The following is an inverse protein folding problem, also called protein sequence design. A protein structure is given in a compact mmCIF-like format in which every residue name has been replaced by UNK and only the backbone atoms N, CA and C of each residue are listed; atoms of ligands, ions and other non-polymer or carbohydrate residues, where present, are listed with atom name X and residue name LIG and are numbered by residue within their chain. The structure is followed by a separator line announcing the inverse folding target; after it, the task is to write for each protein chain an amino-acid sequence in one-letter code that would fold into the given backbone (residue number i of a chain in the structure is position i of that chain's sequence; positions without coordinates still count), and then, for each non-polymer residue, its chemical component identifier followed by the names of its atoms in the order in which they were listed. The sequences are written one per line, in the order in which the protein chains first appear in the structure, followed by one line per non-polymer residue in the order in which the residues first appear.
data_IF_068730178198
#
_entry.id   IF_068730178198
#
_cell.length_a   1.000
_cell.length_b   1.000
_cell.length_c   1.000
_cell.angle_alpha   90.00
_cell.angle_beta   90.00
_cell.angle_gamma   90.00
#
_symmetry.space_group_name_H-M   'P 1'
#
loop_
_entity.id
_entity.type
_entity.pdbx_description
1 polymer ?
#
# COMPACT_ATOMS: atom_id res chain seq x y z
N UNK A 1 20.17 18.18 -8.86
CA UNK A 1 19.88 19.50 -8.12
C UNK A 1 19.96 20.65 -9.44
N UNK A 2 20.99 19.94 -10.86
CA UNK A 2 21.06 20.72 -12.32
C UNK A 2 19.75 20.97 -13.10
N UNK A 3 18.69 20.08 -12.63
CA UNK A 3 17.71 20.27 -13.29
C UNK A 3 16.67 20.80 -12.29
N UNK A 4 16.30 21.37 -11.05
CA UNK A 4 15.23 21.85 -11.05
C UNK A 4 15.94 23.48 -9.59
N UNK A 5 15.13 23.86 -10.12
CA UNK A 5 15.44 25.38 -9.08
C UNK A 5 15.02 25.49 -7.34
N UNK A 6 13.60 24.42 -6.86
CA UNK A 6 13.37 23.63 -5.18
C UNK A 6 13.45 22.28 -5.52
N UNK A 7 13.89 21.91 -4.05
CA UNK A 7 13.80 20.81 -3.65
C UNK A 7 13.39 20.98 -2.17
N UNK A 8 12.37 19.90 -1.91
CA UNK A 8 11.80 19.56 -0.51
C UNK A 8 12.25 18.60 -0.05
N UNK A 9 12.02 18.59 1.42
CA UNK A 9 12.92 17.91 2.27
C UNK A 9 11.85 17.23 3.18
N UNK A 10 11.60 15.97 3.58
CA UNK A 10 10.53 15.44 4.42
C UNK A 10 11.35 14.70 5.54
N UNK A 11 10.81 14.43 6.61
CA UNK A 11 11.14 13.51 7.65
C UNK A 11 10.71 11.85 7.18
N UNK A 12 11.55 11.31 7.38
CA UNK A 12 10.89 9.93 7.05
C UNK A 12 10.40 9.02 7.61
N UNK A 13 9.29 8.95 8.02
CA UNK A 13 8.93 8.13 8.85
C UNK A 13 8.71 6.91 8.45
N UNK A 14 9.17 5.71 9.87
CA UNK A 14 9.37 4.39 9.39
C UNK A 14 7.85 3.56 10.31
N UNK A 15 7.37 3.58 9.55
CA UNK A 15 6.23 3.12 9.73
C UNK A 15 5.21 1.96 8.52
N UNK A 16 4.32 1.06 8.99
CA UNK A 16 3.80 0.37 7.94
C UNK A 16 2.31 1.45 7.32
N UNK A 17 2.51 1.62 5.91
CA UNK A 17 1.03 2.44 4.97
C UNK A 17 0.31 2.10 4.96
N UNK A 18 -0.96 2.19 5.64
CA UNK A 18 -2.34 2.07 5.13
C UNK A 18 -3.16 3.04 4.17
N UNK A 19 -3.75 2.61 3.47
CA UNK A 19 -5.04 3.49 2.72
C UNK A 19 -6.10 3.04 3.47
N UNK A 20 -7.07 4.28 3.93
CA UNK A 20 -8.30 4.16 4.12
C UNK A 20 -9.11 4.35 2.98
N UNK A 21 -10.19 3.27 2.58
CA UNK A 21 -10.76 4.09 2.11
C UNK A 21 -12.61 4.36 2.57
N UNK A 22 -12.95 5.55 2.60
CA UNK A 22 -14.25 6.18 3.12
C UNK A 22 -15.12 6.33 2.01
N UNK A 23 -16.19 5.93 2.23
CA UNK A 23 -17.53 6.19 1.66
C UNK A 23 -19.04 6.40 2.55
N UNK A 24 -19.25 7.49 1.80
CA UNK A 24 -20.79 7.87 2.56
C UNK A 24 -20.39 8.16 4.39
N UNK A 25 -18.83 9.08 4.65
CA UNK A 25 -18.63 8.77 6.21
C UNK A 25 -18.52 7.87 6.34
N UNK A 26 -18.06 6.79 6.34
CA UNK A 26 -17.13 5.34 6.88
C UNK A 26 -16.98 4.75 6.24
N UNK A 27 -15.76 4.43 7.02
CA UNK A 27 -14.39 3.56 6.57
C UNK A 27 -14.87 1.99 6.15
N UNK A 28 -14.99 2.01 4.53
CA UNK A 28 -15.65 0.61 3.98
C UNK A 28 -14.01 -0.57 4.00
N UNK A 29 -12.86 -0.15 4.02
CA UNK A 29 -11.73 -1.01 3.64
C UNK A 29 -10.57 -0.29 3.60
N UNK A 30 -9.77 -1.33 4.67
CA UNK A 30 -8.58 -0.85 4.88
C UNK A 30 -7.49 -1.79 4.43
N UNK A 31 -6.05 -1.35 4.27
CA UNK A 31 -5.55 -1.76 3.21
C UNK A 31 -3.74 -1.64 3.55
N UNK A 32 -2.88 -2.25 4.13
CA UNK A 32 -1.39 -1.85 4.43
C UNK A 32 -0.88 -2.52 2.46
N UNK A 33 -0.32 -1.78 2.43
CA UNK A 33 0.49 -1.75 1.20
C UNK A 33 2.22 -1.44 1.43
N UNK A 34 2.55 -3.06 0.94
CA UNK A 34 3.87 -3.02 1.28
C UNK A 34 4.58 -2.69 -0.17
N UNK A 35 5.73 -1.68 -0.01
CA UNK A 35 6.94 -2.07 -0.74
C UNK A 35 6.79 -3.23 -2.49
N UNK A 36 6.94 -3.07 -3.37
CA UNK A 36 7.33 -4.20 -4.19
C UNK A 36 8.59 -4.97 -3.31
N UNK A 37 8.33 -6.41 -3.66
CA UNK A 37 8.79 -7.53 -2.40
C UNK A 37 9.03 -8.55 -3.60
N UNK A 38 10.01 -9.90 -2.75
CA UNK A 38 10.19 -11.23 -3.19
C UNK A 38 10.25 -11.59 -2.01
N UNK A 39 9.90 -13.14 -1.81
CA UNK A 39 10.23 -13.54 -0.42
C UNK A 39 11.11 -15.16 -0.99
N UNK A 40 12.00 -15.63 -0.50
CA UNK A 40 12.97 -16.11 -0.59
C UNK A 40 12.10 -17.49 -0.68
N UNK A 41 12.63 -18.70 -1.21
CA UNK A 41 12.29 -20.13 -0.76
C UNK A 41 13.36 -21.21 -0.41
N UNK A 42 14.51 -20.25 -0.57
CA UNK A 42 15.81 -21.60 -0.20
C UNK A 42 16.28 -22.43 -1.51
N UNK A 43 15.67 -22.18 -2.16
CA UNK A 43 15.85 -22.65 -4.10
C UNK A 43 16.10 -21.83 -5.32
N UNK A 44 14.79 -20.81 -5.35
CA UNK A 44 14.79 -19.94 -6.37
C UNK A 44 15.88 -18.67 -6.74
N UNK A 45 16.30 -18.68 -7.60
CA UNK A 45 17.18 -17.10 -7.79
C UNK A 45 15.75 -16.15 -8.11
N UNK A 46 16.61 -14.84 -7.30
CA UNK A 46 15.51 -13.65 -7.65
C UNK A 46 15.26 -13.59 -8.63
N UNK A 47 15.70 -14.42 -10.01
CA UNK A 47 15.17 -13.68 -11.40
C UNK A 47 13.64 -14.87 -11.35
N UNK A 48 13.72 -16.10 -10.76
CA UNK A 48 12.64 -16.79 -10.53
C UNK A 48 11.55 -16.80 -10.01
N UNK A 49 12.20 -15.70 -8.57
CA UNK A 49 10.67 -15.38 -7.82
C UNK A 49 10.38 -14.28 -8.53
N UNK A 50 10.84 -13.31 -8.79
CA UNK A 50 10.63 -12.39 -9.79
C UNK A 50 9.30 -12.41 -10.78
N UNK A 51 9.75 -13.86 -11.67
CA UNK A 51 8.88 -14.54 -12.95
C UNK A 51 8.10 -15.13 -11.99
N UNK A 52 7.60 -15.85 -11.30
CA UNK A 52 6.86 -16.26 -10.41
C UNK A 52 5.72 -15.38 -10.36
N UNK A 53 6.12 -14.14 -9.67
CA UNK A 53 5.03 -13.81 -8.65
C UNK A 53 4.35 -12.66 -10.12
N UNK A 54 5.42 -12.31 -10.99
CA UNK A 54 4.56 -11.38 -12.13
C UNK A 54 3.62 -12.23 -12.75
N UNK A 55 4.27 -13.76 -12.82
CA UNK A 55 2.92 -14.73 -13.41
C UNK A 55 1.82 -14.97 -12.58
N UNK A 56 1.30 -14.22 -11.34
CA UNK A 56 0.14 -14.31 -10.75
C UNK A 56 -0.84 -13.71 -11.58
N UNK A 57 -2.01 -14.75 -11.55
CA UNK A 57 -3.56 -13.90 -12.49
C UNK A 57 -3.83 -12.75 -12.79
N UNK A 58 -3.69 -11.93 -11.01
CA UNK A 58 -4.09 -10.78 -11.26
C UNK A 58 -3.14 -9.46 -11.29
N UNK A 59 -1.63 -10.13 -11.79
CA UNK A 59 -0.62 -9.30 -11.86
C UNK A 59 0.05 -8.97 -13.09
N UNK A 60 0.10 -7.86 -13.71
CA UNK A 60 0.07 -7.54 -14.86
C UNK A 60 0.73 -6.20 -15.51
N UNK A 61 1.02 -5.61 -16.46
CA UNK A 61 0.70 -4.27 -16.71
C UNK A 61 0.32 -3.40 -16.04
N UNK A 62 0.62 -2.49 -15.44
CA UNK A 62 -0.17 -1.00 -14.70
C UNK A 62 -0.84 -0.71 -16.07
N UNK A 63 -2.36 -0.34 -15.03
CA UNK A 63 -3.72 0.13 -15.55
C UNK A 63 -4.32 -1.00 -16.25
N UNK A 64 -3.48 -2.31 -16.48
CA UNK A 64 -4.20 -3.10 -17.56
C UNK A 64 -4.87 -4.48 -16.55
N UNK A 65 -4.29 -4.63 -15.12
CA UNK A 65 -4.26 -5.58 -14.10
C UNK A 65 -4.53 -5.29 -12.76
N UNK A 66 -5.34 -5.35 -12.12
CA UNK A 66 -5.77 -5.04 -10.93
C UNK A 66 -4.64 -4.67 -10.07
N UNK A 67 -3.07 -5.78 -10.20
CA UNK A 67 -2.30 -5.30 -9.76
C UNK A 67 -1.34 -5.21 -10.86
N UNK A 68 -0.17 -4.35 -10.29
CA UNK A 68 0.96 -4.06 -11.20
C UNK A 68 1.87 -4.81 -11.12
N UNK A 69 2.94 -5.44 -12.61
CA UNK A 69 3.90 -6.16 -12.52
C UNK A 69 5.10 -5.67 -11.60
N UNK A 70 6.22 -6.05 -10.77
CA UNK A 70 7.37 -5.86 -10.45
C UNK A 70 8.56 -5.72 -11.18
N UNK A 71 9.06 -4.52 -11.69
CA UNK A 71 9.64 -4.29 -12.85
C UNK A 71 11.49 -4.22 -12.12
N UNK A 72 12.21 -4.54 -13.17
CA UNK A 72 13.52 -4.32 -12.78
C UNK A 72 14.19 -3.71 -13.42
N UNK A 73 14.28 -2.46 -13.00
CA UNK A 73 14.92 -0.87 -13.31
C UNK A 73 16.33 -0.97 -12.56
N UNK A 74 16.82 0.14 -12.70
CA UNK A 74 18.10 0.92 -12.46
C UNK A 74 17.82 0.89 -10.53
N UNK A 75 16.10 1.43 -10.28
CA UNK A 75 16.32 1.30 -8.28
C UNK A 75 16.82 -0.24 -7.72
N UNK A 76 15.18 -1.03 -8.05
CA UNK A 76 15.82 -2.79 -7.85
C UNK A 76 16.52 -3.21 -8.07
N UNK A 77 17.34 -3.13 -9.40
CA UNK A 77 18.94 -3.76 -9.20
C UNK A 77 19.63 -3.03 -8.07
N UNK A 78 19.89 -1.65 -8.24
CA UNK A 78 20.46 -0.98 -7.20
C UNK A 78 19.96 -1.59 -5.26
N UNK A 79 19.04 -1.72 -5.35
CA UNK A 79 18.18 -1.97 -3.93
C UNK A 79 18.97 -3.53 -3.90
N UNK A 80 18.48 -4.31 -4.63
CA UNK A 80 19.34 -5.93 -4.94
C UNK A 80 20.59 -5.87 -4.49
N UNK A 81 21.45 -4.86 -5.03
CA UNK A 81 23.00 -4.85 -4.47
C UNK A 81 23.40 -4.65 -3.76
N UNK A 82 22.75 -3.67 -2.77
CA UNK A 82 22.48 -3.31 -1.05
C UNK A 82 22.54 -4.52 -0.32
N UNK A 83 21.71 -5.12 -0.86
CA UNK A 83 21.60 -6.84 -0.25
C UNK A 83 22.59 -7.55 -0.13
N UNK A 84 23.60 -7.50 -1.55
CA UNK A 84 24.95 -8.42 -1.64
C UNK A 84 23.83 -9.60 -2.85
N UNK A 85 22.69 -8.52 -3.28
CA UNK A 85 22.09 -9.91 -4.33
C UNK A 85 22.50 -9.39 -5.69
N UNK A 86 22.27 -10.58 -6.57
CA UNK A 86 21.54 -10.61 -8.06
C UNK A 86 20.75 -11.15 -8.38
N UNK A 87 20.36 -11.21 -9.63
CA UNK A 87 19.56 -11.89 -10.45
C UNK A 87 19.65 -13.21 -10.06
N UNK A 88 20.57 -13.77 -10.10
CA UNK A 88 21.20 -15.68 -10.04
C UNK A 88 21.28 -15.67 -8.85
N UNK A 89 21.27 -15.08 -7.59
CA UNK A 89 21.13 -15.07 -6.22
C UNK A 89 20.06 -15.93 -5.72
N UNK A 90 20.58 -16.73 -4.71
CA UNK A 90 19.51 -17.91 -4.23
C UNK A 90 18.88 -16.88 -2.79
N UNK A 91 17.80 -16.65 -2.14
CA UNK A 91 17.60 -15.87 -1.08
C UNK A 91 16.88 -16.82 0.04
N UNK A 92 17.40 -17.08 0.91
CA UNK A 92 16.93 -18.31 2.34
C UNK A 92 15.45 -17.95 2.25
N UNK A 93 15.12 -19.42 2.63
CA UNK A 93 13.60 -19.31 2.88
C UNK A 93 13.10 -18.80 3.96
N UNK A 94 11.71 -17.78 3.92
CA UNK A 94 11.32 -16.57 4.41
C UNK A 94 11.94 -15.61 4.28
N UNK A 95 13.00 -15.01 3.54
CA UNK A 95 13.73 -14.09 4.12
C UNK A 95 12.66 -13.19 2.98
N UNK A 96 12.31 -11.88 3.21
CA UNK A 96 12.00 -11.02 2.39
C UNK A 96 12.72 -10.00 1.59
N UNK A 97 13.21 -9.63 0.60
CA UNK A 97 14.14 -8.33 -0.06
C UNK A 97 12.94 -7.51 -0.53
N UNK A 98 13.30 -6.26 0.31
CA UNK A 98 12.36 -5.52 -0.38
C UNK A 98 13.21 -4.87 -1.83
N UNK A 99 12.53 -4.46 -2.99
CA UNK A 99 12.84 -4.25 -4.04
C UNK A 99 12.84 -2.86 -4.28
N UNK A 100 11.93 -1.78 -3.54
CA UNK A 100 11.90 -0.63 -3.41
C UNK A 100 11.15 -0.16 -1.98
N UNK A 101 11.47 1.14 -1.68
CA UNK A 101 11.28 1.74 -0.79
C UNK A 101 9.95 2.29 -0.61
N UNK A 102 9.67 2.79 -1.55
CA UNK A 102 7.82 3.41 -1.79
C UNK A 102 7.09 2.27 -1.97
N UNK A 103 5.65 2.33 -1.59
CA UNK A 103 4.54 1.15 -1.50
C UNK A 103 4.02 1.92 -2.92
N UNK A 104 4.45 2.66 -3.84
CA UNK A 104 3.19 2.67 -4.83
C UNK A 104 2.86 1.33 -5.42
N UNK A 105 1.92 1.40 -5.59
CA UNK A 105 0.93 0.67 -6.43
C UNK A 105 1.36 0.07 -7.49
N UNK A 106 1.54 1.35 -8.33
CA UNK A 106 1.90 1.08 -10.30
C UNK A 106 3.18 0.72 -10.07
N UNK A 107 3.80 0.39 -8.83
CA UNK A 107 5.01 -0.38 -9.03
C UNK A 107 5.54 -1.67 -8.56
N UNK A 108 4.25 -2.27 -8.06
CA UNK A 108 4.24 -3.76 -8.17
C UNK A 108 3.97 -3.89 -6.45
N UNK A 109 3.85 -2.60 -5.61
CA UNK A 109 3.49 -2.85 -4.19
C UNK A 109 2.55 -4.40 -4.05
N UNK A 110 2.61 -4.75 -2.77
CA UNK A 110 1.59 -5.55 -2.98
C UNK A 110 0.80 -5.05 -1.54
N UNK A 111 -0.65 -5.56 -1.68
CA UNK A 111 -1.54 -5.17 -1.20
C UNK A 111 -2.47 -5.95 0.42
N UNK A 112 -2.86 -6.14 1.59
CA UNK A 112 -2.93 -6.62 2.29
C UNK A 112 -4.14 -6.17 2.89
N UNK A 113 -5.39 -6.89 3.08
CA UNK A 113 -6.73 -6.47 3.69
C UNK A 113 -5.79 -6.63 4.76
N UNK A 114 -6.54 -5.41 5.64
CA UNK A 114 -6.44 -4.66 7.01
C UNK A 114 -7.36 -4.20 8.10
N UNK A 115 -8.66 -4.16 7.53
CA UNK A 115 -10.14 -3.48 7.58
C UNK A 115 -10.26 -4.48 8.94
N UNK A 116 -10.06 -5.47 9.03
CA UNK A 116 -11.00 -6.45 10.36
C UNK A 116 -9.85 -6.27 11.75
N UNK A 117 -8.90 -5.96 11.43
CA UNK A 117 -7.58 -5.88 12.09
C UNK A 117 -7.14 -4.51 12.71
N UNK A 118 -7.67 -3.29 12.34
CA UNK A 118 -7.40 -1.88 12.51
C UNK A 118 -8.09 -1.65 13.64
N UNK A 119 -7.22 -1.20 14.67
CA UNK A 119 -7.87 -0.85 16.49
C UNK A 119 -9.24 0.84 15.64
N UNK A 120 -10.02 -0.03 16.59
CA UNK A 120 -11.54 1.13 15.94
C UNK A 120 -11.19 2.77 16.23
N UNK A 121 -10.29 2.84 16.84
CA UNK A 121 -9.66 4.84 17.49
C UNK A 121 -9.06 5.36 16.11
N UNK A 122 -7.96 4.27 15.40
CA UNK A 122 -7.98 5.09 13.86
C UNK A 122 -8.54 5.03 12.77
N UNK A 123 -10.26 4.28 12.72
CA UNK A 123 -11.11 4.29 12.06
C UNK A 123 -11.81 5.64 12.54
N UNK A 124 -12.34 5.36 13.68
CA UNK A 124 -13.24 6.82 14.07
C UNK A 124 -12.21 7.95 13.28
N UNK A 125 -11.13 8.47 13.89
CA UNK A 125 -9.80 9.30 13.91
C UNK A 125 -10.09 9.75 11.98
N UNK A 126 -10.53 8.93 11.18
CA UNK A 126 -10.25 8.95 9.96
C UNK A 126 -11.55 9.50 8.99
N UNK A 127 -12.60 8.98 10.12
CA UNK A 127 -14.13 9.00 9.63
C UNK A 127 -13.99 10.84 9.87
N UNK A 128 -13.83 11.18 11.19
CA UNK A 128 -13.78 12.65 11.64
C UNK A 128 -13.23 13.15 10.67
N UNK A 129 -11.76 13.10 10.70
CA UNK A 129 -11.07 14.02 9.24
C UNK A 129 -12.00 14.30 8.13
N UNK A 130 -12.33 13.01 7.44
CA UNK A 130 -13.33 13.05 6.32
C UNK A 130 -14.47 14.02 5.97
N UNK A 131 -15.30 13.68 7.69
CA UNK A 131 -16.61 14.62 7.36
C UNK A 131 -16.08 15.74 8.08
N UNK A 132 -15.29 16.16 8.63
CA UNK A 132 -14.87 17.81 8.39
C UNK A 132 -14.04 18.41 7.22
N UNK A 133 -13.60 17.79 6.46
CA UNK A 133 -13.86 18.20 5.50
C UNK A 133 -14.57 18.08 4.20
N UNK A 134 -15.98 17.65 4.79
CA UNK A 134 -17.26 17.62 4.06
C UNK A 134 -16.57 16.96 2.43
N UNK A 135 -16.08 15.69 2.50
CA UNK A 135 -16.19 14.45 1.65
C UNK A 135 -16.88 13.45 1.81
N UNK A 136 -17.75 13.01 0.99
CA UNK A 136 -18.42 12.14 0.75
C UNK A 136 -17.73 10.58 0.35
N UNK A 137 -16.64 10.70 -0.40
CA UNK A 137 -15.73 9.57 -0.81
C UNK A 137 -14.32 10.39 -0.41
N UNK A 138 -13.55 9.07 0.14
CA UNK A 138 -11.93 9.69 0.45
C UNK A 138 -10.77 8.60 0.21
N UNK A 139 -9.82 8.50 0.33
CA UNK A 139 -8.94 7.64 0.34
C UNK A 139 -7.72 8.08 0.96
N UNK A 140 -7.64 7.88 2.40
CA UNK A 140 -6.86 8.54 3.50
C UNK A 140 -5.57 7.81 3.57
N UNK A 141 -4.41 8.57 3.57
CA UNK A 141 -3.00 7.64 3.51
C UNK A 141 -2.71 7.63 4.58
N UNK A 142 -1.93 6.96 5.85
CA UNK A 142 -1.81 7.19 6.66
C UNK A 142 -0.52 6.24 7.64
N UNK A 143 0.25 6.72 8.13
CA UNK A 143 1.95 5.72 8.49
C UNK A 143 1.46 5.27 9.65
N UNK A 144 1.34 4.43 9.84
CA UNK A 144 1.19 3.82 11.26
C UNK A 144 1.78 2.75 12.05
N UNK A 145 2.70 3.09 13.19
CA UNK A 145 3.85 1.41 13.54
C UNK A 145 3.18 0.31 13.87
N UNK A 146 1.77 0.50 14.67
CA UNK A 146 1.15 -0.69 15.15
C UNK A 146 -0.01 -0.10 15.03
N UNK A 147 -1.03 -1.13 13.75
CA UNK A 147 -2.89 -0.87 13.79
C UNK A 147 -3.38 -1.56 15.36
N UNK A 148 -3.14 -2.43 15.86
CA UNK A 148 -3.82 -2.98 16.85
C UNK A 148 -3.39 -2.00 18.08
N UNK A 149 -2.93 -0.78 18.36
CA UNK A 149 -3.04 -0.13 19.27
C UNK A 149 -3.70 0.82 19.17
N UNK A 150 -4.34 1.35 20.58
CA UNK A 150 -5.61 2.40 20.32
C UNK A 150 -4.28 3.52 19.93
N UNK A 151 -5.23 4.39 19.28
CA UNK A 151 -4.54 6.14 18.89
C UNK A 151 -4.62 7.21 20.04
N UNK A 152 -3.65 7.33 21.01
CA UNK A 152 -3.48 8.47 21.81
C UNK A 152 -3.45 9.64 21.15
N UNK A 153 -4.21 11.03 21.25
CA UNK A 153 -3.85 12.11 20.65
C UNK A 153 -2.38 12.33 20.89
N UNK A 154 -2.34 12.25 22.32
CA UNK A 154 -1.30 13.00 22.57
C UNK A 154 0.58 12.27 22.27
N UNK A 155 0.27 11.50 21.00
CA UNK A 155 0.85 10.73 20.71
C UNK A 155 1.22 10.68 19.16
N UNK A 156 1.45 11.70 18.79
CA UNK A 156 1.07 12.36 16.99
C UNK A 156 1.84 11.22 16.14
N UNK A 157 3.08 10.48 17.05
CA UNK A 157 3.97 9.79 16.18
C UNK A 157 3.02 8.31 15.92
N UNK A 158 1.81 8.41 16.38
CA UNK A 158 0.91 6.78 16.25
C UNK A 158 0.49 7.02 14.93
N UNK A 159 0.07 7.97 14.18
CA UNK A 159 -1.00 8.20 12.97
C UNK A 159 -0.30 9.36 12.39
N UNK A 160 0.74 9.44 11.31
CA UNK A 160 1.48 10.36 10.21
C UNK A 160 0.08 10.44 8.80
N UNK A 161 -0.34 11.28 8.47
CA UNK A 161 -1.21 11.44 7.38
C UNK A 161 -0.23 11.95 6.96
N UNK A 162 -0.07 11.03 5.43
CA UNK A 162 0.24 11.28 4.04
C UNK A 162 -0.29 12.74 3.32
N UNK A 163 -1.25 11.89 2.83
CA UNK A 163 -2.92 12.57 1.95
C UNK A 163 -4.14 12.10 2.38
N UNK A 164 -4.62 12.76 1.30
CA UNK A 164 -6.05 12.78 1.38
C UNK A 164 -6.53 12.85 -0.19
N UNK A 165 -7.40 11.59 -0.94
CA UNK A 165 -7.60 11.73 -2.11
C UNK A 165 -9.24 11.99 -2.15
N UNK A 166 -9.84 12.49 -3.15
CA UNK A 166 -11.30 12.85 -3.24
C UNK A 166 -11.74 11.83 -4.18
N UNK A 167 -10.82 11.06 -5.54
CA UNK A 167 -11.34 10.15 -6.37
C UNK A 167 -10.11 8.81 -6.13
N UNK A 168 -10.60 7.94 -4.79
CA UNK A 168 -9.49 7.15 -4.63
C UNK A 168 -9.53 5.88 -6.09
N UNK A 169 -8.92 5.39 -6.35
CA UNK A 169 -8.54 4.00 -6.55
C UNK A 169 -9.44 2.54 -6.39
N UNK A 170 -10.26 2.06 -5.93
CA UNK A 170 -10.91 1.14 -5.44
C UNK A 170 -10.14 -0.27 -5.86
N UNK A 171 -9.32 -0.58 -6.89
CA UNK A 171 -8.59 -2.13 -7.02
C UNK A 171 -7.63 -2.08 -6.18
N UNK A 172 -6.91 -1.71 -5.04
CA UNK A 172 -6.53 -2.31 -3.89
C UNK A 172 -7.35 -3.02 -3.24
N UNK A 173 -8.49 -2.44 -2.60
CA UNK A 173 -9.44 -3.22 -1.95
C UNK A 173 -10.54 -4.24 -2.34
N UNK A 174 -10.37 -4.40 -3.70
CA UNK A 174 -11.26 -4.79 -4.24
C UNK A 174 -10.00 -6.19 -5.20
N UNK A 175 -8.94 -6.39 -5.26
CA UNK A 175 -8.38 -7.32 -5.34
C UNK A 175 -7.08 -7.02 -4.53
N UNK A 176 -7.07 -7.22 -3.45
CA UNK A 176 -5.81 -7.39 -2.86
C UNK A 176 -4.90 -8.80 -2.63
N UNK A 177 -3.42 -8.54 -2.35
CA UNK A 177 -2.61 -9.44 -2.83
C UNK A 177 -2.76 -10.92 -1.94
N UNK A 178 -3.20 -10.32 -0.82
CA UNK A 178 -3.19 -11.16 0.58
C UNK A 178 -5.08 -10.52 1.45
N UNK A 179 -5.52 -11.27 1.99
CA UNK A 179 -6.84 -11.14 3.13
C UNK A 179 -8.21 -10.98 2.03
N UNK A 180 -9.08 -10.52 2.82
CA UNK A 180 -10.35 -10.32 1.79
C UNK A 180 -10.48 -9.27 1.05
N UNK A 181 -11.26 -9.70 -0.44
CA UNK A 181 -11.37 -8.91 -1.27
C UNK A 181 -12.94 -8.16 -0.96
N UNK A 182 -13.08 -6.58 -0.61
CA UNK A 182 -14.37 -5.77 0.11
C UNK A 182 -15.18 -5.58 -1.44
N UNK A 183 -16.26 -5.39 -1.05
CA UNK A 183 -17.11 -5.49 -2.03
C UNK A 183 -17.97 -3.58 -2.23
N UNK A 184 -16.50 -2.43 -1.99
CA UNK A 184 -16.80 -1.67 -1.91
C UNK A 184 -17.21 -1.00 -3.55
N UNK A 185 -17.36 -1.21 -4.02
CA UNK A 185 -17.91 -0.49 -5.30
C UNK A 185 -19.69 -0.86 -5.72
N UNK A 186 -20.23 -1.42 -5.00
CA UNK A 186 -21.31 -1.56 -4.83
C UNK A 186 -22.14 -0.89 -3.56
N UNK A 187 -21.05 -0.50 -2.26
CA UNK A 187 -21.19 1.05 -1.58
C UNK A 187 -21.62 1.91 -2.00
N UNK A 188 -20.15 2.38 -2.80
CA UNK A 188 -20.15 3.52 -3.52
C UNK A 188 -21.15 3.77 -4.41
N UNK A 189 -21.43 2.90 -5.27
CA UNK A 189 -22.99 3.21 -6.32
C UNK A 189 -24.26 3.09 -5.63
N UNK A 190 -24.16 2.79 -4.39
CA UNK A 190 -25.75 2.75 -3.75
C UNK A 190 -25.68 4.30 -3.14
N UNK A 191 -23.97 4.94 -2.37
CA UNK A 191 -23.58 6.25 -1.76
C UNK A 191 -24.16 7.56 -2.80
N UNK A 192 -23.54 7.10 -3.89
CA UNK A 192 -23.46 8.04 -5.23
C UNK A 192 -25.25 8.36 -5.76
N UNK A 193 -25.94 7.44 -6.10
CA UNK A 193 -27.17 7.87 -6.67
C UNK A 193 -28.32 7.01 -5.36
N UNK A 194 -28.36 7.44 -4.23
CA UNK A 194 -28.95 7.26 -2.88
C UNK A 194 -29.77 8.78 -3.34
N UNK A 195 -31.06 8.26 -3.62
CA UNK A 195 -32.15 9.98 -4.13
C UNK A 195 -32.04 9.97 -2.44
#
# INVERSE_FOLDING_TARGET
FEQTSAVMAEEVVVASSYRFLVIGGHVQAIVERLPANIVGDGRSTVKTLLARKNGRALRGPAFQYPQSELQLGTIERYRLASYHLDLDSVVSRGTQILLREDATFGNGADVLDATDDMHQSYIQAVEKLVADLQLSVAGVDVMIPNLYAELVPEHPEMAVYLGIHAAPYLYPHLFPTFGTARTVADTLVETLFAE
#
